data_IF_762284421849
#
_entry.id   IF_762284421849
#
_cell.length_a   1.000
_cell.length_b   1.000
_cell.length_c   1.000
_cell.angle_alpha   90.00
_cell.angle_beta   90.00
_cell.angle_gamma   90.00
#
_symmetry.space_group_name_H-M   'P 1'
#
loop_
_entity.id
_entity.type
_entity.pdbx_description
1 polymer ?
#
# COMPACT_ATOMS: atom_id res chain seq x y z
N UNK A 1 -48.76 24.94 -27.37
CA UNK A 1 -48.37 25.90 -27.63
C UNK A 1 -48.30 27.08 -25.99
N UNK A 2 -46.63 27.57 -26.21
CA UNK A 2 -46.05 29.16 -25.94
C UNK A 2 -47.61 29.55 -24.97
N UNK A 3 -46.47 30.44 -23.90
CA UNK A 3 -45.02 31.16 -24.23
C UNK A 3 -45.23 32.31 -22.73
N UNK A 4 -44.28 32.61 -22.09
CA UNK A 4 -43.75 33.38 -21.37
C UNK A 4 -44.19 33.87 -19.87
N UNK A 5 -43.60 34.00 -19.21
CA UNK A 5 -42.71 35.24 -19.14
C UNK A 5 -43.61 36.51 -18.22
N UNK A 6 -43.05 36.67 -16.65
CA UNK A 6 -42.59 38.09 -15.84
C UNK A 6 -42.95 37.74 -14.40
N UNK A 7 -41.80 39.06 -13.95
CA UNK A 7 -40.82 39.36 -14.12
C UNK A 7 -40.93 40.36 -12.21
N UNK A 8 -39.17 40.65 -12.26
CA UNK A 8 -39.34 41.70 -10.92
C UNK A 8 -39.56 41.03 -9.81
N UNK A 9 -39.25 42.12 -8.08
CA UNK A 9 -37.99 42.63 -8.24
C UNK A 9 -37.05 42.69 -6.90
N UNK A 10 -36.26 43.54 -6.77
CA UNK A 10 -35.41 44.02 -5.56
C UNK A 10 -35.06 43.46 -4.61
N UNK A 11 -34.31 43.67 -3.91
CA UNK A 11 -33.30 44.89 -3.70
C UNK A 11 -32.60 45.30 -2.11
N UNK A 12 -31.25 45.66 -2.43
CA UNK A 12 -30.30 46.67 -1.28
C UNK A 12 -28.75 45.44 -1.35
N UNK A 13 -27.44 45.85 -1.93
CA UNK A 13 -27.22 47.38 -1.59
C UNK A 13 -26.42 47.87 -0.34
N UNK A 14 -25.29 48.19 -0.21
CA UNK A 14 -24.26 48.88 0.56
C UNK A 14 -23.02 48.64 -0.21
N UNK A 15 -22.48 49.64 -0.66
CA UNK A 15 -20.83 49.92 -1.68
C UNK A 15 -20.38 51.29 -0.90
N UNK A 16 -19.01 50.77 -0.47
CA UNK A 16 -18.11 52.19 -0.60
C UNK A 16 -16.75 51.95 -0.37
N UNK A 17 -15.76 51.22 -2.29
CA UNK A 17 -14.68 52.36 -2.71
C UNK A 17 -13.84 52.37 -1.65
N UNK A 18 -12.26 52.47 -2.52
CA UNK A 18 -11.82 52.14 -4.10
C UNK A 18 -10.50 51.63 -4.17
N UNK A 19 -10.35 51.81 -4.87
CA UNK A 19 -8.80 52.22 -5.99
C UNK A 19 -7.46 51.00 -5.08
N UNK A 20 -6.84 50.33 -6.43
CA UNK A 20 -6.61 50.20 -7.68
C UNK A 20 -6.27 49.21 -8.49
N UNK A 21 -6.19 48.40 -9.78
CA UNK A 21 -5.86 48.09 -10.70
C UNK A 21 -4.66 46.86 -10.25
N UNK A 22 -4.98 45.65 -10.49
CA UNK A 22 -4.24 44.74 -11.61
C UNK A 22 -5.31 43.04 -11.98
N UNK A 23 -5.09 43.21 -13.56
CA UNK A 23 -5.94 42.01 -13.44
C UNK A 23 -5.82 40.95 -13.15
N UNK A 24 -6.87 39.97 -12.69
CA UNK A 24 -6.95 38.33 -13.00
C UNK A 24 -7.96 37.72 -13.11
N UNK A 25 -7.77 36.93 -13.85
CA UNK A 25 -9.23 35.88 -14.91
C UNK A 25 -9.73 35.24 -13.96
N UNK A 26 -10.91 35.20 -13.86
CA UNK A 26 -11.67 34.42 -13.15
C UNK A 26 -11.20 32.73 -12.88
N UNK A 27 -10.31 32.00 -11.84
CA UNK A 27 -10.14 30.71 -11.78
C UNK A 27 -11.68 29.90 -11.41
N UNK A 28 -11.85 29.07 -12.15
CA UNK A 28 -12.61 28.54 -11.99
C UNK A 28 -12.51 27.20 -10.29
N UNK A 29 -13.07 27.72 -9.57
CA UNK A 29 -13.30 26.11 -8.26
C UNK A 29 -14.19 25.17 -8.72
N UNK A 30 -13.37 24.44 -9.23
CA UNK A 30 -14.26 22.70 -9.47
C UNK A 30 -13.40 21.61 -8.56
N UNK A 31 -13.77 22.02 -7.42
CA UNK A 31 -13.30 20.32 -7.05
C UNK A 31 -13.56 19.06 -7.75
N UNK A 32 -12.88 18.06 -8.01
CA UNK A 32 -13.12 16.88 -8.75
C UNK A 32 -13.01 16.00 -7.32
N UNK A 33 -14.43 15.41 -7.18
CA UNK A 33 -14.85 14.87 -6.08
C UNK A 33 -13.98 13.10 -6.61
N UNK A 34 -13.45 12.84 -4.89
CA UNK A 34 -12.35 11.99 -4.87
C UNK A 34 -13.51 10.24 -4.97
N UNK A 35 -14.64 10.59 -4.97
CA UNK A 35 -15.33 9.49 -4.85
C UNK A 35 -16.49 9.71 -5.72
N UNK A 36 -16.55 8.97 -6.87
CA UNK A 36 -17.50 8.80 -7.84
C UNK A 36 -19.01 8.58 -7.49
N UNK A 37 -20.20 9.11 -7.33
CA UNK A 37 -21.31 9.24 -7.22
C UNK A 37 -22.21 8.30 -7.75
N UNK A 38 -22.25 8.11 -9.25
CA UNK A 38 -22.87 7.27 -10.35
C UNK A 38 -21.90 7.26 -11.50
N UNK A 39 -22.32 6.29 -12.36
CA UNK A 39 -22.10 6.31 -13.76
C UNK A 39 -21.95 7.48 -14.25
N UNK A 40 -22.63 8.43 -14.72
CA UNK A 40 -22.52 9.85 -14.73
C UNK A 40 -21.67 10.82 -14.38
N UNK A 41 -21.15 10.46 -13.24
CA UNK A 41 -20.23 11.42 -12.43
C UNK A 41 -18.87 10.56 -12.79
N UNK A 42 -18.76 9.34 -13.26
CA UNK A 42 -17.81 9.49 -13.48
C UNK A 42 -17.48 9.59 -15.20
N UNK A 43 -18.10 9.88 -15.64
CA UNK A 43 -18.54 10.43 -17.17
C UNK A 43 -18.35 12.12 -17.02
N UNK A 44 -18.53 12.39 -15.93
CA UNK A 44 -18.05 14.36 -15.97
C UNK A 44 -17.21 14.33 -15.22
N UNK A 45 -16.16 13.60 -14.27
CA UNK A 45 -14.97 13.36 -13.75
C UNK A 45 -14.17 13.31 -14.81
N UNK A 46 -14.57 12.30 -16.44
CA UNK A 46 -13.72 12.30 -17.65
C UNK A 46 -13.60 13.85 -18.12
N UNK A 47 -15.12 14.74 -18.76
CA UNK A 47 -14.56 15.98 -19.24
C UNK A 47 -13.80 17.15 -18.32
N UNK A 48 -13.90 16.97 -17.27
CA UNK A 48 -13.19 17.57 -15.79
C UNK A 48 -11.74 17.65 -16.13
N UNK A 49 -11.22 16.75 -16.41
CA UNK A 49 -9.32 16.58 -16.77
C UNK A 49 -8.91 16.71 -17.95
N UNK A 50 -9.91 17.48 -19.06
CA UNK A 50 -9.52 17.90 -20.23
C UNK A 50 -8.82 19.18 -20.71
N UNK A 51 -9.94 20.24 -19.45
CA UNK A 51 -9.52 21.62 -19.48
C UNK A 51 -8.29 21.63 -18.92
N UNK A 52 -7.34 21.25 -18.74
CA UNK A 52 -5.69 21.96 -18.91
C UNK A 52 -4.79 21.60 -19.30
N UNK A 53 -4.82 22.07 -20.58
CA UNK A 53 -3.76 22.21 -21.83
C UNK A 53 -4.44 22.36 -22.94
N UNK A 54 -4.69 24.13 -23.07
CA UNK A 54 -5.41 24.76 -24.23
C UNK A 54 -3.80 25.97 -25.02
N UNK A 55 -3.19 25.15 -25.72
CA UNK A 55 -1.88 25.30 -25.95
C UNK A 55 -1.07 24.60 -26.82
N UNK A 56 -1.34 24.04 -28.09
CA UNK A 56 -1.23 23.92 -29.42
C UNK A 56 -1.94 22.58 -30.25
N UNK A 57 -2.97 23.21 -31.52
CA UNK A 57 -3.48 22.74 -32.17
C UNK A 57 -2.36 21.58 -33.09
N UNK A 58 -2.94 20.35 -32.99
CA UNK A 58 -3.23 19.47 -33.94
C UNK A 58 -3.69 17.98 -33.59
N UNK A 59 -4.65 17.46 -34.12
CA UNK A 59 -5.05 16.20 -33.96
C UNK A 59 -6.52 15.85 -32.91
N UNK A 60 -6.90 15.80 -34.48
CA UNK A 60 -8.56 15.28 -33.91
C UNK A 60 -8.20 13.64 -33.38
N UNK A 61 -8.59 12.83 -32.38
CA UNK A 61 -9.05 11.50 -32.28
C UNK A 61 -8.06 10.77 -31.58
N UNK A 62 -7.93 10.94 -29.78
CA UNK A 62 -7.69 9.98 -29.14
C UNK A 62 -8.75 10.14 -27.55
N UNK A 63 -9.54 10.21 -27.38
CA UNK A 63 -10.31 9.72 -26.30
C UNK A 63 -9.90 8.34 -25.52
N UNK A 64 -9.40 7.97 -25.06
CA UNK A 64 -8.49 6.52 -24.32
C UNK A 64 -9.80 6.20 -23.56
N UNK A 65 -10.79 5.60 -24.16
CA UNK A 65 -11.99 5.71 -23.19
C UNK A 65 -10.78 4.33 -22.39
N UNK A 66 -10.60 4.84 -20.35
CA UNK A 66 -10.17 3.56 -19.95
C UNK A 66 -11.34 2.41 -19.97
N UNK A 67 -10.84 0.76 -20.12
CA UNK A 67 -11.59 -0.03 -19.48
C UNK A 67 -11.90 0.28 -17.96
N UNK A 68 -13.21 -0.16 -17.63
CA UNK A 68 -13.96 0.00 -16.15
C UNK A 68 -13.10 -0.41 -14.83
N UNK A 69 -12.49 -1.43 -15.27
CA UNK A 69 -11.49 -2.44 -14.21
C UNK A 69 -10.55 -1.53 -14.38
N UNK A 70 -9.33 -0.90 -14.91
CA UNK A 70 -8.16 0.02 -14.93
C UNK A 70 -8.70 1.09 -14.16
N UNK A 71 -9.44 1.66 -14.46
CA UNK A 71 -10.38 2.98 -13.62
C UNK A 71 -10.95 3.15 -12.54
N UNK A 72 -10.90 1.20 -12.13
CA UNK A 72 -11.28 1.11 -10.71
C UNK A 72 -9.82 1.11 -9.57
N UNK A 73 -9.23 0.10 -10.53
CA UNK A 73 -7.71 -0.01 -10.09
C UNK A 73 -6.84 1.16 -9.82
N UNK A 74 -6.67 2.48 -10.57
CA UNK A 74 -6.36 3.78 -10.64
C UNK A 74 -6.93 4.75 -9.64
N UNK A 75 -8.33 4.20 -9.23
CA UNK A 75 -8.85 4.80 -8.19
C UNK A 75 -8.49 4.47 -6.77
N UNK A 76 -8.20 3.19 -6.50
CA UNK A 76 -8.08 2.46 -5.25
C UNK A 76 -6.50 3.14 -5.11
N UNK A 77 -5.86 2.65 -5.86
CA UNK A 77 -4.13 3.00 -5.84
C UNK A 77 -4.80 5.15 -5.11
N UNK A 78 -5.09 5.61 -5.60
CA UNK A 78 -5.06 7.54 -5.25
C UNK A 78 -5.74 7.09 -3.78
N UNK A 79 -6.62 6.63 -3.37
CA UNK A 79 -7.47 6.49 -1.76
C UNK A 79 -5.86 5.91 -1.06
N UNK A 80 -5.33 4.65 -1.48
CA UNK A 80 -4.22 4.14 -1.08
C UNK A 80 -3.11 5.51 -0.89
N UNK A 81 -2.49 6.36 -1.62
CA UNK A 81 -1.86 7.11 -1.89
C UNK A 81 -2.13 8.41 -0.75
N UNK A 82 -3.41 8.24 -1.03
CA UNK A 82 -4.07 9.77 0.04
C UNK A 82 -5.22 9.04 0.91
N UNK A 83 -5.06 8.06 1.58
CA UNK A 83 -6.19 7.26 2.65
C UNK A 83 -6.56 8.45 3.54
N UNK A 84 -5.76 9.11 4.18
CA UNK A 84 -6.29 10.10 4.86
C UNK A 84 -7.23 11.13 4.45
N UNK A 85 -7.22 12.04 3.57
CA UNK A 85 -7.95 12.66 2.75
C UNK A 85 -9.22 11.95 2.52
N UNK A 86 -9.24 10.55 1.56
CA UNK A 86 -10.08 10.25 0.71
C UNK A 86 -11.10 9.78 2.01
N UNK A 87 -10.59 9.10 3.34
CA UNK A 87 -11.24 8.05 3.90
C UNK A 87 -12.32 9.76 4.74
N UNK A 88 -11.83 10.90 4.95
CA UNK A 88 -12.64 11.90 5.23
C UNK A 88 -13.08 12.80 4.76
N UNK A 89 -12.87 12.63 3.38
CA UNK A 89 -13.58 13.22 2.34
C UNK A 89 -15.18 12.91 2.62
N UNK A 90 -16.08 14.15 2.25
CA UNK A 90 -17.67 14.22 2.03
C UNK A 90 -17.97 12.90 1.63
N UNK A 91 -17.38 12.88 0.27
CA UNK A 91 -18.03 12.13 -0.93
C UNK A 91 -17.79 10.36 0.05
N UNK A 92 -17.13 10.44 1.09
CA UNK A 92 -16.48 8.83 1.43
C UNK A 92 -18.10 8.22 2.21
N UNK A 93 -19.15 9.20 2.36
CA UNK A 93 -20.39 8.35 3.00
C UNK A 93 -21.53 8.25 2.06
N UNK A 94 -21.20 8.62 0.68
CA UNK A 94 -21.90 8.52 -0.33
C UNK A 94 -21.77 7.25 -1.79
N UNK A 95 -20.68 6.39 -1.12
CA UNK A 95 -20.01 5.28 -1.56
C UNK A 95 -21.51 3.90 -1.23
N UNK A 96 -21.41 2.98 -2.28
CA UNK A 96 -22.15 1.81 -1.56
C UNK A 96 -21.27 0.42 -1.43
N UNK A 97 -22.01 0.16 -0.63
CA UNK A 97 -21.55 -1.18 0.25
C UNK A 97 -20.25 -1.78 -0.18
N UNK A 98 -20.47 -2.23 -2.10
CA UNK A 98 -19.68 -3.21 -2.06
C UNK A 98 -18.86 -2.04 -2.16
N UNK A 99 -18.23 -0.92 -2.79
CA UNK A 99 -17.02 0.33 -2.54
C UNK A 99 -16.90 0.41 -1.38
N UNK A 100 -17.57 0.25 -0.51
CA UNK A 100 -17.01 0.04 0.95
C UNK A 100 -15.87 -0.72 1.30
N UNK A 101 -16.99 -2.10 1.13
CA UNK A 101 -16.22 -3.31 1.57
C UNK A 101 -15.03 -3.16 0.54
N UNK A 102 -14.85 -3.26 -1.00
CA UNK A 102 -13.60 -3.09 -1.75
C UNK A 102 -12.63 -2.27 -1.21
N UNK A 103 -12.78 -1.33 -0.59
CA UNK A 103 -11.71 -0.18 0.24
C UNK A 103 -11.66 -0.40 1.27
N UNK A 104 -12.31 -1.30 2.28
CA UNK A 104 -12.02 -2.12 3.78
C UNK A 104 -11.26 -3.54 3.61
N UNK A 105 -11.44 -3.82 2.47
CA UNK A 105 -10.64 -4.96 2.48
C UNK A 105 -9.04 -4.97 1.57
N UNK A 106 -8.79 -3.32 1.71
CA UNK A 106 -7.36 -3.12 1.20
C UNK A 106 -6.39 -3.44 2.54
N UNK A 107 -5.52 -4.04 2.31
CA UNK A 107 -4.29 -4.53 2.93
C UNK A 107 -3.19 -2.92 3.16
N UNK A 108 -3.34 -2.29 1.85
CA UNK A 108 -2.51 -0.82 1.73
C UNK A 108 -2.83 0.48 2.07
N UNK A 109 -4.14 0.10 2.65
CA UNK A 109 -4.55 1.48 3.57
C UNK A 109 -3.70 2.13 4.46
N UNK A 110 -2.89 2.78 4.64
CA UNK A 110 -1.91 3.31 5.41
C UNK A 110 -3.05 4.51 6.28
N UNK A 111 -4.13 3.75 7.06
CA UNK A 111 -4.68 4.83 8.25
C UNK A 111 -5.01 3.60 9.94
N UNK A 112 -5.03 4.43 10.94
CA UNK A 112 -4.99 3.81 12.07
C UNK A 112 -6.55 3.20 11.79
N UNK A 113 -6.52 1.81 12.49
CA UNK A 113 -8.53 1.22 12.52
C UNK A 113 -9.07 1.72 13.14
N UNK A 114 -8.68 2.73 14.49
CA UNK A 114 -9.44 3.58 14.94
C UNK A 114 -10.74 4.57 13.87
N UNK A 115 -9.43 5.19 13.37
CA UNK A 115 -9.38 6.47 12.23
C UNK A 115 -10.57 6.07 11.27
N UNK A 116 -10.16 4.43 10.82
CA UNK A 116 -10.62 4.17 9.90
C UNK A 116 -12.51 3.02 10.41
N UNK A 117 -12.74 2.94 11.58
CA UNK A 117 -13.98 2.32 12.26
C UNK A 117 -14.89 3.64 12.41
N UNK A 118 -14.20 4.77 12.92
CA UNK A 118 -14.52 6.14 13.18
C UNK A 118 -15.73 6.55 11.63
N UNK A 119 -14.56 6.83 10.24
CA UNK A 119 -15.53 6.63 8.93
C UNK A 119 -16.25 6.28 9.01
N UNK A 120 -16.14 4.49 9.28
CA UNK A 120 -17.24 3.61 8.68
C UNK A 120 -18.89 3.89 9.40
N UNK A 121 -18.18 4.35 10.77
CA UNK A 121 -19.62 4.86 11.79
C UNK A 121 -20.16 5.93 11.13
N UNK A 122 -19.51 6.90 10.27
CA UNK A 122 -20.15 8.14 9.57
C UNK A 122 -20.84 7.67 8.49
N UNK A 123 -20.59 6.61 7.66
CA UNK A 123 -20.86 6.11 6.20
C UNK A 123 -22.39 5.57 7.04
N UNK A 124 -22.13 4.54 8.25
CA UNK A 124 -23.36 3.57 8.23
C UNK A 124 -24.31 4.65 8.97
N UNK A 125 -24.15 5.88 9.49
CA UNK A 125 -25.57 7.01 9.37
C UNK A 125 -25.87 7.93 8.98
N UNK A 126 -25.30 7.60 7.54
CA UNK A 126 -25.49 7.89 6.17
C UNK A 126 -26.41 7.33 5.46
N UNK A 127 -26.26 5.96 5.62
CA UNK A 127 -26.48 4.85 4.88
C UNK A 127 -28.32 4.51 6.09
N UNK A 128 -28.22 4.16 6.98
CA UNK A 128 -29.22 4.58 7.93
C UNK A 128 -30.26 5.68 7.37
N UNK A 129 -30.00 6.69 7.16
CA UNK A 129 -30.62 8.15 7.22
C UNK A 129 -31.10 7.84 5.58
N UNK A 130 -30.20 7.02 4.51
CA UNK A 130 -30.67 7.14 2.87
C UNK A 130 -31.69 5.97 3.45
N UNK A 131 -31.70 5.12 3.96
CA UNK A 131 -32.94 3.63 4.39
C UNK A 131 -33.52 4.16 4.85
N UNK A 132 -33.91 5.38 5.54
CA UNK A 132 -35.16 5.77 6.47
C UNK A 132 -35.20 4.96 7.84
N UNK A 133 -33.56 4.71 8.32
CA UNK A 133 -34.12 3.91 9.88
C UNK A 133 -33.44 4.88 11.00
N UNK A 134 -34.37 4.32 11.48
CA UNK A 134 -33.67 5.04 13.03
C UNK A 134 -32.13 4.75 13.13
N UNK A 135 -31.21 6.03 13.93
CA UNK A 135 -29.83 6.43 13.98
C UNK A 135 -29.70 5.05 15.66
N UNK A 136 -30.10 3.76 15.48
CA UNK A 136 -29.72 2.53 16.81
C UNK A 136 -28.36 2.53 16.13
N UNK A 137 -27.74 1.66 17.15
CA UNK A 137 -26.79 0.56 16.82
C UNK A 137 -26.97 -0.61 16.30
N UNK A 138 -28.25 -1.35 16.67
CA UNK A 138 -28.55 -2.22 15.77
C UNK A 138 -29.18 -2.03 13.73
N UNK A 139 -29.30 -1.15 13.94
CA UNK A 139 -29.50 -0.38 12.36
C UNK A 139 -27.81 -0.14 11.99
N UNK A 140 -27.39 0.60 12.37
CA UNK A 140 -25.87 0.67 12.17
C UNK A 140 -25.11 -1.07 11.76
N UNK A 141 -25.29 -1.59 12.90
CA UNK A 141 -25.04 -2.93 12.75
C UNK A 141 -25.38 -3.64 11.37
N UNK A 142 -26.95 -3.32 11.22
CA UNK A 142 -28.12 -4.36 9.94
C UNK A 142 -27.03 -4.06 8.88
N UNK A 143 -26.55 -2.33 8.66
CA UNK A 143 -26.27 -1.91 7.75
C UNK A 143 -24.75 -1.81 6.84
N UNK A 144 -23.97 -1.95 7.72
CA UNK A 144 -22.76 -2.26 7.65
C UNK A 144 -22.82 -4.00 7.35
N UNK A 145 -23.22 -4.96 7.43
CA UNK A 145 -23.13 -5.97 7.49
C UNK A 145 -22.08 -6.82 7.69
N UNK A 146 -21.14 -7.22 6.45
CA UNK A 146 -19.92 -8.06 6.26
C UNK A 146 -18.84 -7.13 6.54
N UNK A 147 -19.21 -5.53 5.76
CA UNK A 147 -18.01 -4.53 6.25
C UNK A 147 -17.76 -3.89 7.61
N UNK A 148 -18.62 -4.77 8.60
CA UNK A 148 -18.17 -4.34 9.90
C UNK A 148 -16.93 -5.14 10.18
N UNK A 149 -16.52 -6.84 9.95
CA UNK A 149 -15.99 -7.85 10.16
C UNK A 149 -14.30 -7.25 9.29
N UNK A 150 -14.64 -6.26 8.22
CA UNK A 150 -13.47 -6.06 7.63
C UNK A 150 -12.67 -5.06 8.44
N UNK A 151 -12.70 -4.49 9.32
CA UNK A 151 -12.53 -3.12 10.36
C UNK A 151 -11.82 -4.41 11.49
N UNK A 152 -10.24 -3.84 11.45
CA UNK A 152 -9.51 -4.74 12.21
C UNK A 152 -9.17 -4.27 13.67
N UNK A 153 -10.18 -4.75 14.71
CA UNK A 153 -10.11 -4.23 15.44
C UNK A 153 -9.34 -4.58 16.61
N UNK A 154 -8.74 -6.36 16.53
CA UNK A 154 -7.63 -6.46 17.03
C UNK A 154 -6.04 -5.95 17.35
N UNK A 155 -6.00 -5.03 16.08
CA UNK A 155 -4.75 -4.17 15.93
C UNK A 155 -4.93 -2.34 16.76
N UNK A 156 -6.30 -2.42 16.85
CA UNK A 156 -6.05 -0.99 17.83
C UNK A 156 -5.52 -1.24 19.15
N UNK A 157 -4.93 -0.39 19.46
CA UNK A 157 -4.88 -0.11 21.12
C UNK A 157 -5.54 -0.59 22.23
N UNK A 158 -5.87 -0.89 23.52
CA UNK A 158 -6.91 -0.92 24.07
C UNK A 158 -7.90 0.13 24.74
N UNK A 159 -7.37 1.00 24.57
CA UNK A 159 -7.35 2.78 24.94
C UNK A 159 -8.76 2.93 23.57
N UNK A 160 -7.51 2.70 22.36
CA UNK A 160 -8.90 2.85 21.62
C UNK A 160 -9.91 2.18 21.27
N UNK A 161 -9.84 1.11 21.33
CA UNK A 161 -10.88 0.40 21.58
C UNK A 161 -11.95 0.41 22.49
N UNK A 162 -11.61 0.47 23.67
CA UNK A 162 -12.18 0.23 25.10
C UNK A 162 -13.06 1.94 24.74
N UNK A 163 -12.71 3.28 23.88
CA UNK A 163 -13.13 4.45 24.24
C UNK A 163 -14.12 5.06 22.94
N UNK A 164 -13.99 4.11 22.06
CA UNK A 164 -14.78 3.79 20.53
C UNK A 164 -15.15 2.66 20.27
N UNK A 165 -14.96 1.64 19.83
CA UNK A 165 -15.76 0.34 19.13
C UNK A 165 -16.85 -0.46 20.74
N UNK A 166 -16.29 -0.68 21.70
CA UNK A 166 -16.17 -1.17 22.60
C UNK A 166 -17.69 0.06 23.53
N UNK A 167 -17.92 1.21 23.53
CA UNK A 167 -18.93 1.96 23.71
C UNK A 167 -19.97 2.58 22.55
N UNK A 168 -19.66 1.81 21.32
CA UNK A 168 -20.76 2.30 20.35
C UNK A 168 -21.77 1.16 20.41
N UNK A 169 -21.87 0.50 21.02
CA UNK A 169 -22.87 -0.63 20.56
C UNK A 169 -23.30 -1.74 19.53
N UNK A 170 -21.89 -0.94 18.89
CA UNK A 170 -22.57 -2.10 16.99
C UNK A 170 -22.06 -3.23 17.08
N UNK A 171 -20.73 -3.49 18.21
CA UNK A 171 -20.21 -5.18 18.66
C UNK A 171 -21.13 -5.63 19.40
N UNK A 172 -21.35 -6.98 19.42
CA UNK A 172 -22.05 -7.83 20.70
C UNK A 172 -21.00 -7.66 22.13
N UNK A 173 -21.73 -8.04 23.16
CA UNK A 173 -20.98 -7.98 24.11
C UNK A 173 -20.60 -9.53 24.34
N UNK A 174 -20.49 -10.38 23.33
CA UNK A 174 -19.90 -11.74 23.31
C UNK A 174 -18.34 -11.00 22.38
N UNK A 175 -18.38 -10.11 21.34
CA UNK A 175 -17.45 -9.57 20.56
C UNK A 175 -16.30 -8.69 21.32
N UNK A 176 -16.76 -7.94 22.14
CA UNK A 176 -16.32 -7.03 23.39
C UNK A 176 -15.05 -7.43 23.79
N UNK A 177 -16.15 -8.64 24.64
CA UNK A 177 -15.44 -9.55 25.67
C UNK A 177 -14.03 -10.40 25.02
N UNK A 178 -14.71 -11.02 23.85
CA UNK A 178 -13.72 -11.56 23.09
C UNK A 178 -12.09 -10.94 22.80
N UNK A 179 -12.58 -9.47 22.61
CA UNK A 179 -11.61 -8.75 22.08
C UNK A 179 -10.91 -8.28 23.18
N UNK A 180 -11.81 -7.99 24.30
CA UNK A 180 -10.54 -7.14 25.45
C UNK A 180 -10.04 -8.64 26.38
N UNK A 181 -10.62 -10.04 26.09
CA UNK A 181 -9.43 -10.73 26.20
C UNK A 181 -8.29 -10.64 25.62
N UNK A 182 -8.72 -10.63 24.44
CA UNK A 182 -7.64 -10.78 22.91
C UNK A 182 -6.23 -9.71 23.38
N UNK A 183 -6.60 -8.70 23.91
CA UNK A 183 -5.48 -7.62 23.83
C UNK A 183 -4.66 -7.93 25.49
N UNK A 184 -5.30 -8.78 26.32
CA UNK A 184 -5.41 -8.62 27.80
C UNK A 184 -4.39 -9.81 28.16
N UNK A 185 -4.52 -11.47 27.28
CA UNK A 185 -4.08 -12.27 27.59
C UNK A 185 -3.49 -13.26 26.91
N UNK A 186 -2.45 -13.52 27.58
CA UNK A 186 -1.18 -14.39 26.95
C UNK A 186 -1.15 -15.79 26.89
N UNK A 187 -1.24 -16.68 26.17
CA UNK A 187 -1.11 -16.68 24.45
C UNK A 187 -2.73 -16.14 24.08
N UNK A 188 -2.36 -15.17 23.11
CA UNK A 188 -3.52 -14.51 22.49
C UNK A 188 -4.87 -15.29 22.03
N UNK A 189 -5.90 -15.48 22.71
CA UNK A 189 -6.73 -16.14 22.12
C UNK A 189 -7.27 -15.77 20.50
N UNK A 190 -7.70 -16.63 19.74
CA UNK A 190 -8.52 -16.51 18.57
C UNK A 190 -9.69 -15.90 19.00
N UNK A 191 -9.64 -14.72 17.44
CA UNK A 191 -11.27 -14.00 17.66
C UNK A 191 -11.49 -13.59 16.30
N UNK A 192 -12.97 -13.45 15.98
CA UNK A 192 -13.37 -13.55 14.55
C UNK A 192 -13.49 -12.32 13.49
N UNK A 193 -12.65 -11.38 14.13
CA UNK A 193 -11.80 -10.32 13.18
C UNK A 193 -10.65 -10.40 12.90
N UNK A 194 -9.88 -9.79 11.81
CA UNK A 194 -8.69 -9.93 11.15
C UNK A 194 -7.53 -9.33 12.61
N UNK A 195 -6.97 -10.00 12.50
CA UNK A 195 -5.69 -9.68 13.33
C UNK A 195 -4.25 -9.25 12.68
N UNK A 196 -4.51 -9.29 11.34
CA UNK A 196 -2.79 -8.99 10.68
C UNK A 196 -3.13 -7.66 10.25
N UNK A 197 -1.94 -7.19 10.56
CA UNK A 197 -2.13 -5.38 10.21
C UNK A 197 -2.11 -5.02 8.32
N UNK A 198 -2.71 -3.97 8.43
CA UNK A 198 -2.74 -3.45 7.00
C UNK A 198 -1.59 -2.83 6.68
N UNK A 199 -0.75 -3.91 5.88
CA UNK A 199 0.55 -3.52 5.13
C UNK A 199 0.22 -2.62 4.43
N UNK A 200 0.53 -0.93 5.01
CA UNK A 200 0.90 0.17 4.10
C UNK A 200 2.27 0.30 3.66
N UNK A 201 2.20 -0.45 2.65
CA UNK A 201 3.47 -0.26 1.69
C UNK A 201 3.33 1.24 1.25
N UNK A 202 3.52 2.11 2.09
CA UNK A 202 3.50 3.97 1.75
C UNK A 202 4.28 3.98 0.69
N UNK A 203 4.47 4.65 0.04
CA UNK A 203 5.90 4.88 -0.80
C UNK A 203 6.14 4.05 -2.31
N UNK A 204 7.33 4.61 -3.14
CA UNK A 204 7.97 3.59 -4.04
C UNK A 204 8.51 2.67 -3.32
N UNK A 205 8.09 1.36 -4.43
CA UNK A 205 9.18 0.30 -4.21
C UNK A 205 10.88 0.93 -4.26
N UNK A 206 11.49 0.26 -3.55
CA UNK A 206 13.00 0.69 -3.67
C UNK A 206 14.08 -0.61 -3.79
N UNK A 207 14.78 -0.94 -4.38
CA UNK A 207 15.70 -1.53 -4.13
C UNK A 207 17.44 -0.64 -4.32
N UNK A 208 17.67 -1.64 -3.39
CA UNK A 208 19.29 -1.67 -3.59
C UNK A 208 20.42 -2.62 -3.76
N UNK A 209 21.21 -2.43 -4.77
CA UNK A 209 21.84 -3.49 -5.16
C UNK A 209 23.64 -3.07 -4.65
N UNK A 210 24.04 -4.65 -3.76
CA UNK A 210 25.14 -4.43 -2.79
C UNK A 210 26.52 -4.29 -3.93
N UNK A 211 26.80 -5.12 -4.74
CA UNK A 211 27.47 -5.34 -6.05
C UNK A 211 27.79 -3.85 -6.89
N UNK A 212 29.49 -3.96 -7.33
CA UNK A 212 29.43 -3.33 -7.89
C UNK A 212 29.85 -3.32 -9.46
N UNK A 213 29.88 -4.88 -9.55
CA UNK A 213 30.32 -5.63 -10.60
C UNK A 213 29.53 -7.17 -10.74
N UNK A 214 29.83 -7.69 -11.74
CA UNK A 214 29.30 -8.79 -12.47
C UNK A 214 29.89 -9.67 -13.06
N UNK A 215 30.47 -10.82 -12.27
CA UNK A 215 31.28 -11.79 -13.30
C UNK A 215 31.11 -13.47 -13.54
N UNK A 216 30.87 -14.00 -13.92
CA UNK A 216 30.67 -15.56 -14.08
C UNK A 216 31.76 -16.06 -13.85
N UNK A 217 31.73 -17.74 -13.30
CA UNK A 217 30.74 -18.33 -13.12
C UNK A 217 30.09 -18.93 -11.50
N UNK A 218 29.15 -19.36 -11.26
CA UNK A 218 28.59 -19.15 -10.18
C UNK A 218 27.45 -20.53 -10.02
N UNK A 219 27.94 -21.60 -9.40
CA UNK A 219 27.39 -22.73 -9.45
C UNK A 219 26.40 -23.08 -8.28
N UNK A 220 25.88 -24.14 -8.69
CA UNK A 220 24.35 -24.41 -7.42
C UNK A 220 24.61 -26.31 -6.87
N UNK A 221 24.46 -26.84 -5.95
CA UNK A 221 24.87 -27.91 -5.96
C UNK A 221 23.90 -28.06 -4.16
N UNK A 222 22.62 -27.50 -4.24
CA UNK A 222 21.39 -27.44 -3.41
C UNK A 222 22.44 -26.44 -1.72
N UNK A 223 23.48 -26.08 -1.34
CA UNK A 223 23.31 -24.85 -0.96
C UNK A 223 23.28 -23.91 -0.83
N UNK A 224 22.12 -23.26 0.13
CA UNK A 224 21.76 -21.97 0.28
C UNK A 224 23.13 -20.71 0.26
N UNK A 225 22.63 -19.70 -0.54
CA UNK A 225 23.83 -18.61 -1.10
C UNK A 225 22.93 -18.05 0.50
N UNK A 226 23.90 -17.34 1.23
CA UNK A 226 22.81 -16.18 2.79
C UNK A 226 23.96 -15.12 2.71
N UNK A 227 23.41 -13.92 3.30
CA UNK A 227 24.10 -12.94 3.64
C UNK A 227 23.31 -12.25 4.96
N UNK A 228 24.16 -11.68 6.04
CA UNK A 228 23.67 -11.27 6.86
C UNK A 228 23.41 -9.67 6.41
N UNK A 229 22.20 -9.00 7.43
CA UNK A 229 22.02 -7.44 7.05
C UNK A 229 21.27 -6.82 7.95
N UNK A 230 21.66 -5.97 8.36
CA UNK A 230 21.05 -4.48 8.97
C UNK A 230 20.62 -3.24 8.53
N UNK A 231 19.52 -2.94 8.97
CA UNK A 231 19.25 -1.51 8.28
C UNK A 231 19.03 -0.24 9.57
N UNK A 232 19.30 0.72 9.35
CA UNK A 232 19.09 2.10 10.38
C UNK A 232 17.75 1.99 10.66
N UNK A 233 16.75 1.87 9.52
CA UNK A 233 14.88 2.51 9.76
C UNK A 233 14.23 1.05 9.56
N UNK A 234 13.06 1.01 10.31
CA UNK A 234 12.01 0.32 9.91
C UNK A 234 11.61 0.18 8.66
N UNK A 235 11.99 -0.66 7.88
CA UNK A 235 11.36 -1.21 6.24
C UNK A 235 10.35 -2.51 6.37
N UNK A 236 9.90 -2.43 5.21
CA UNK A 236 9.34 -4.20 4.87
C UNK A 236 9.97 -4.38 3.17
N UNK A 237 10.99 -5.84 3.45
CA UNK A 237 11.26 -6.36 2.66
C UNK A 237 10.38 -7.42 1.59
N UNK A 238 10.55 -6.88 0.52
CA UNK A 238 9.38 -7.73 -0.28
C UNK A 238 9.71 -8.74 -1.21
N UNK A 239 11.21 -8.55 -1.56
CA UNK A 239 11.60 -9.80 -2.48
C UNK A 239 13.44 -9.27 -2.33
N UNK A 240 14.01 -10.54 -3.12
CA UNK A 240 15.41 -10.11 -3.79
C UNK A 240 15.33 -9.91 -5.67
N UNK A 241 16.20 -9.45 -5.50
CA UNK A 241 16.77 -9.75 -7.11
C UNK A 241 18.28 -10.55 -6.71
N UNK A 242 17.87 -11.79 -7.95
CA UNK A 242 18.99 -12.72 -8.23
C UNK A 242 19.57 -12.56 -9.15
N UNK A 243 21.14 -13.38 -9.27
CA UNK A 243 21.65 -13.27 -10.73
C UNK A 243 20.72 -14.49 -11.17
N UNK A 244 20.70 -14.65 -12.51
CA UNK A 244 20.63 -15.72 -13.54
C UNK A 244 21.25 -16.46 -14.59
N UNK A 245 20.85 -17.21 -15.24
CA UNK A 245 22.17 -17.92 -15.87
C UNK A 245 23.33 -17.01 -17.08
N UNK A 246 24.78 -17.65 -17.11
CA UNK A 246 25.12 -17.41 -18.33
C UNK A 246 25.08 -17.55 -19.51
N UNK A 247 24.00 -18.68 -19.72
CA UNK A 247 23.79 -19.13 -20.90
C UNK A 247 21.71 -18.98 -21.39
N UNK A 248 21.89 -18.66 -22.29
CA UNK A 248 19.78 -18.61 -22.97
C UNK A 248 19.00 -18.44 -21.67
N UNK A 249 17.86 -18.50 -22.39
CA UNK A 249 16.91 -18.39 -21.60
C UNK A 249 16.26 -19.77 -21.02
N UNK A 250 16.53 -19.45 -19.49
CA UNK A 250 16.12 -20.61 -18.74
C UNK A 250 15.52 -20.03 -16.91
N UNK A 251 15.01 -21.50 -16.46
CA UNK A 251 14.76 -21.66 -15.38
C UNK A 251 15.04 -21.60 -14.33
N UNK A 252 14.97 -21.25 -12.96
CA UNK A 252 15.70 -21.63 -11.99
C UNK A 252 14.39 -21.47 -11.19
N UNK A 253 14.52 -22.82 -10.09
CA UNK A 253 13.54 -22.98 -8.97
C UNK A 253 14.50 -22.35 -8.09
N UNK A 254 13.93 -21.34 -7.15
CA UNK A 254 14.73 -20.89 -5.89
C UNK A 254 13.40 -21.13 -4.44
N UNK A 255 14.00 -20.94 -3.25
CA UNK A 255 13.70 -21.05 -2.04
C UNK A 255 14.13 -19.48 -1.62
N UNK A 256 13.71 -18.91 -1.35
CA UNK A 256 13.95 -17.72 -0.35
C UNK A 256 13.91 -17.66 0.91
N UNK A 257 14.33 -17.29 1.69
CA UNK A 257 14.22 -17.14 3.40
C UNK A 257 14.21 -15.88 3.92
N UNK A 258 13.83 -15.28 4.76
CA UNK A 258 14.59 -13.97 5.72
C UNK A 258 14.62 -14.44 7.25
N UNK A 259 15.64 -14.74 7.83
CA UNK A 259 15.86 -15.35 8.78
C UNK A 259 16.00 -14.23 10.34
N UNK A 260 15.36 -14.48 11.07
CA UNK A 260 16.14 -13.59 12.27
C UNK A 260 17.65 -14.23 13.01
N UNK A 261 18.21 -13.50 12.94
CA UNK A 261 20.08 -14.10 13.00
C UNK A 261 19.64 -15.08 14.26
N UNK A 262 19.50 -13.99 15.05
CA UNK A 262 19.94 -14.63 16.75
C UNK A 262 18.56 -16.23 16.96
N UNK A 263 17.47 -16.04 16.91
CA UNK A 263 16.77 -16.98 17.12
C UNK A 263 16.52 -18.10 16.08
N UNK A 264 17.36 -17.51 14.80
CA UNK A 264 17.04 -18.47 13.73
C UNK A 264 15.96 -18.95 13.49
N UNK A 265 14.71 -18.16 13.61
CA UNK A 265 13.14 -18.15 13.40
C UNK A 265 12.95 -17.54 11.84
N UNK A 266 12.64 -18.33 11.42
CA UNK A 266 11.69 -17.52 9.48
C UNK A 266 10.76 -16.65 9.97
N UNK A 267 11.12 -15.82 9.39
CA UNK A 267 10.33 -14.51 9.14
C UNK A 267 9.26 -14.61 7.77
N UNK A 268 9.94 -14.89 7.09
CA UNK A 268 8.87 -15.20 5.61
C UNK A 268 9.94 -16.07 4.78
N UNK A 269 9.35 -16.57 3.86
CA UNK A 269 9.62 -17.92 3.11
C UNK A 269 8.99 -17.85 1.78
N UNK A 270 9.37 -18.33 0.55
CA UNK A 270 8.69 -18.60 -0.13
C UNK A 270 9.83 -19.43 -1.18
N UNK A 271 8.83 -20.89 -1.86
CA UNK A 271 9.33 -21.93 -2.75
C UNK A 271 8.74 -21.16 -4.13
N UNK A 272 9.91 -20.42 -5.29
CA UNK A 272 9.27 -20.03 -6.22
C UNK A 272 10.22 -20.60 -7.60
N UNK A 273 10.42 -19.26 -8.35
CA UNK A 273 11.19 -19.42 -9.62
C UNK A 273 11.05 -18.12 -10.41
N UNK A 274 11.91 -17.88 -11.20
CA UNK A 274 12.30 -16.75 -12.24
C UNK A 274 12.90 -17.61 -13.39
N UNK A 275 12.62 -16.59 -14.55
CA UNK A 275 13.08 -16.84 -15.94
C UNK A 275 14.28 -15.83 -15.92
N UNK A 276 15.14 -16.13 -16.42
CA UNK A 276 16.18 -15.34 -17.30
C UNK A 276 17.14 -15.17 -18.55
N UNK A 277 16.99 -14.30 -19.12
CA UNK A 277 17.24 -14.18 -20.22
C UNK A 277 19.16 -14.75 -20.77
N UNK A 278 19.85 -15.14 -19.69
CA UNK A 278 21.12 -15.58 -19.81
C UNK A 278 22.08 -13.63 -19.95
N UNK A 279 20.91 -12.92 -19.59
CA UNK A 279 22.13 -11.49 -19.72
C UNK A 279 22.37 -11.37 -18.12
N UNK A 280 23.46 -10.25 -18.04
CA UNK A 280 23.92 -10.09 -16.43
C UNK A 280 23.32 -9.11 -15.36
N UNK A 281 21.64 -8.87 -15.95
CA UNK A 281 20.83 -8.18 -14.81
C UNK A 281 20.31 -9.10 -13.82
N UNK A 282 19.85 -8.52 -12.78
CA UNK A 282 18.83 -9.08 -12.01
C UNK A 282 17.66 -10.03 -11.70
N UNK A 283 16.96 -10.93 -11.25
CA UNK A 283 15.50 -11.27 -11.33
C UNK A 283 15.01 -11.48 -10.08
N UNK A 284 13.86 -11.12 -10.49
CA UNK A 284 13.23 -10.48 -9.04
C UNK A 284 12.34 -11.78 -8.64
N UNK A 285 12.42 -12.26 -7.24
CA UNK A 285 12.11 -13.42 -6.64
C UNK A 285 11.16 -12.53 -5.24
N UNK A 286 9.93 -12.74 -5.12
CA UNK A 286 8.92 -12.06 -4.13
C UNK A 286 8.79 -13.30 -2.78
N UNK A 287 8.55 -12.73 -2.02
CA UNK A 287 8.16 -12.97 -0.44
C UNK A 287 6.62 -13.38 -0.75
N UNK A 288 5.78 -13.86 -0.36
CA UNK A 288 3.87 -14.14 -0.14
C UNK A 288 3.40 -12.48 0.22
N UNK A 289 4.53 -12.39 1.53
CA UNK A 289 4.15 -11.00 1.88
C UNK A 289 5.14 -10.03 2.37
N UNK A 290 5.13 -9.37 2.59
CA UNK A 290 6.16 -8.33 2.89
C UNK A 290 6.26 -8.89 4.20
N UNK A 291 8.22 -8.61 4.78
CA UNK A 291 8.79 -9.21 5.91
C UNK A 291 9.05 -7.75 6.36
N UNK A 292 8.60 -7.62 7.47
CA UNK A 292 9.09 -6.50 8.50
C UNK A 292 10.53 -6.61 9.23
N UNK A 293 11.46 -5.35 8.79
CA UNK A 293 12.54 -5.52 9.36
C UNK A 293 12.91 -4.37 10.14
N UNK A 294 13.04 -4.79 11.32
CA UNK A 294 13.08 -3.79 12.58
C UNK A 294 14.73 -2.89 12.45
N UNK A 295 14.95 -1.86 13.15
CA UNK A 295 15.88 -0.62 13.12
C UNK A 295 17.23 -1.61 13.52
N UNK A 296 17.99 -1.78 13.52
CA UNK A 296 19.52 -2.35 13.72
C UNK A 296 19.05 -3.90 14.51
N UNK A 297 18.41 -4.75 13.87
CA UNK A 297 18.35 -5.54 14.59
C UNK A 297 18.34 -6.83 13.00
N UNK A 298 19.58 -7.91 13.87
CA UNK A 298 20.79 -8.83 12.72
C UNK A 298 19.41 -9.91 11.92
N UNK A 299 19.15 -9.54 10.81
CA UNK A 299 18.65 -10.69 9.60
C UNK A 299 19.65 -11.37 9.17
N UNK A 300 19.33 -12.74 8.24
CA UNK A 300 20.11 -13.79 7.24
C UNK A 300 19.03 -13.54 6.40
N UNK A 301 19.15 -12.83 4.67
CA UNK A 301 18.77 -13.07 3.72
C UNK A 301 19.21 -14.88 3.07
N UNK A 302 18.31 -15.47 2.83
CA UNK A 302 19.17 -16.73 2.10
C UNK A 302 18.04 -16.60 0.86
N UNK A 303 18.53 -17.51 -0.27
CA UNK A 303 18.60 -18.22 -1.49
C UNK A 303 19.03 -19.22 -2.17
N UNK A 304 18.36 -20.48 -2.11
CA UNK A 304 18.60 -21.97 -2.57
C UNK A 304 18.14 -21.94 -3.98
N UNK A 305 19.31 -21.88 -4.93
CA UNK A 305 18.85 -22.42 -6.37
C UNK A 305 19.22 -23.39 -6.77
N UNK A 306 18.54 -23.45 -7.62
CA UNK A 306 18.26 -25.14 -8.76
C UNK A 306 18.42 -24.63 -9.89
N UNK A 307 19.45 -24.62 -10.76
CA UNK A 307 19.67 -24.20 -12.01
C UNK A 307 20.87 -24.35 -12.50
N UNK A 308 21.24 -24.05 -13.76
CA UNK A 308 22.49 -24.43 -14.29
C UNK A 308 23.46 -23.19 -13.24
N UNK A 309 24.74 -22.94 -13.70
CA UNK A 309 25.81 -21.61 -13.47
C UNK A 309 25.14 -20.33 -13.83
N UNK A 310 25.32 -19.55 -12.99
CA UNK A 310 25.02 -18.10 -13.04
C UNK A 310 25.67 -17.21 -12.69
N UNK A 311 25.41 -16.02 -13.22
CA UNK A 311 26.05 -14.72 -13.19
C UNK A 311 26.57 -14.13 -11.12
N UNK A 312 27.82 -13.88 -10.75
CA UNK A 312 27.41 -13.44 -9.98
C UNK A 312 28.52 -11.87 -8.96
N UNK A 313 28.16 -11.03 -8.40
CA UNK A 313 28.39 -9.82 -7.86
C UNK A 313 29.65 -9.95 -7.16
N UNK A 314 30.85 -8.70 -7.44
CA UNK A 314 31.88 -8.78 -6.97
C UNK A 314 32.03 -6.88 -6.71
N UNK A 315 32.60 -7.32 -6.21
CA UNK A 315 33.58 -5.68 -5.47
C UNK A 315 32.41 -5.35 -4.08
N UNK A 316 31.43 -6.43 -3.71
CA UNK A 316 30.41 -6.03 -2.88
C UNK A 316 30.84 -4.83 -1.67
N UNK A 317 29.92 -3.70 -1.43
CA UNK A 317 29.77 -3.27 -0.51
C UNK A 317 29.21 -3.49 0.87
N UNK A 318 29.76 -2.91 2.28
CA UNK A 318 29.95 -3.68 3.30
C UNK A 318 28.15 -2.83 4.07
N UNK A 319 28.63 -1.34 3.19
CA UNK A 319 27.13 -0.75 3.37
C UNK A 319 26.89 -0.20 2.30
N UNK A 320 25.99 0.26 1.89
CA UNK A 320 24.49 0.65 0.98
C UNK A 320 23.80 1.70 1.98
N UNK A 321 23.56 2.87 1.12
CA UNK A 321 22.54 3.41 1.07
C UNK A 321 21.57 4.28 0.41
N UNK A 322 20.55 4.04 0.53
CA UNK A 322 19.00 4.26 -0.32
C UNK A 322 18.69 6.04 -0.10
N UNK A 323 18.87 6.71 -0.60
CA UNK A 323 18.36 7.89 0.18
C UNK A 323 16.69 8.51 -0.79
N UNK A 324 15.71 8.50 -0.41
CA UNK A 324 14.55 9.16 -0.72
C UNK A 324 14.55 10.25 -1.57
N UNK A 325 13.97 10.20 -2.67
CA UNK A 325 14.14 11.88 -3.75
C UNK A 325 13.58 12.65 -3.26
N UNK A 326 12.13 12.64 -2.57
CA UNK A 326 11.14 12.95 -1.77
C UNK A 326 11.35 13.65 -0.42
N UNK A 327 12.22 12.97 0.11
CA UNK A 327 12.32 13.47 1.59
C UNK A 327 13.88 13.66 2.22
N UNK A 328 14.44 13.13 1.38
CA UNK A 328 16.25 13.05 1.52
C UNK A 328 16.42 11.83 2.87
N UNK A 329 15.49 11.52 2.82
CA UNK A 329 15.61 10.41 4.44
C UNK A 329 16.43 9.38 3.61
N UNK A 330 17.49 8.75 4.69
CA UNK A 330 18.26 7.40 4.14
C UNK A 330 18.29 6.66 4.98
N UNK A 331 18.53 5.27 4.25
CA UNK A 331 17.88 4.13 4.79
C UNK A 331 19.46 3.56 4.51
N UNK A 332 20.21 2.72 5.39
CA UNK A 332 21.45 2.65 5.16
C UNK A 332 20.84 0.97 5.57
N UNK A 333 21.59 0.35 4.80
CA UNK A 333 21.84 -1.29 4.77
C UNK A 333 23.29 -1.74 5.44
N UNK A 334 23.56 -2.37 6.12
CA UNK A 334 24.80 -2.96 6.51
C UNK A 334 25.29 -4.55 6.33
N UNK A 335 25.84 -5.02 5.30
CA UNK A 335 26.11 -6.36 5.07
C UNK A 335 27.11 -7.03 5.82
N UNK A 336 26.74 -7.92 6.50
CA UNK A 336 27.55 -9.02 7.55
C UNK A 336 27.79 -10.36 6.69
N UNK A 337 29.24 -10.86 6.67
CA UNK A 337 29.44 -12.40 6.48
C UNK A 337 28.26 -13.40 6.97
N UNK A 338 27.49 -14.05 6.99
CA UNK A 338 27.10 -15.65 7.48
C UNK A 338 27.85 -16.33 6.90
N UNK A 339 28.28 -16.90 8.08
CA UNK A 339 29.04 -18.09 8.33
C UNK A 339 28.37 -19.39 8.23
N UNK A 340 29.32 -20.09 8.05
CA UNK A 340 28.68 -22.41 6.93
C UNK A 340 28.36 -21.73 6.02
N UNK A 341 27.15 -22.56 6.25
CA UNK A 341 26.32 -23.07 4.69
C UNK A 341 25.78 -22.15 3.76
N UNK A 342 27.04 -21.00 3.18
CA UNK A 342 26.34 -20.17 2.60
C UNK A 342 26.62 -19.75 0.81
N UNK A 343 27.30 -21.03 0.14
CA UNK A 343 27.03 -21.32 -0.83
C UNK A 343 28.55 -20.87 -1.13
N UNK A 344 29.46 -19.74 -0.68
CA UNK A 344 30.60 -18.95 -1.08
C UNK A 344 30.41 -17.92 -1.13
N UNK A 345 28.88 -17.38 -1.11
CA UNK A 345 28.02 -15.88 -0.51
C UNK A 345 29.07 -15.15 0.37
N UNK A 346 29.42 -14.20 0.11
CA UNK A 346 30.69 -13.17 1.07
C UNK A 346 30.07 -11.96 1.20
N UNK A 347 30.39 -11.06 1.96
CA UNK A 347 30.19 -9.34 2.20
C UNK A 347 30.46 -8.92 0.17
N UNK A 348 31.95 -9.85 0.11
CA UNK A 348 32.61 -8.60 -1.13
C UNK A 348 31.74 -9.63 -2.61
N UNK A 349 31.50 -11.26 -2.55
CA UNK A 349 31.12 -11.81 -3.61
C UNK A 349 29.68 -12.61 -3.44
N UNK A 350 29.72 -13.17 -4.67
CA UNK A 350 28.27 -14.14 -4.54
C UNK A 350 27.29 -13.31 -5.10
N UNK A 351 25.94 -14.05 -4.67
CA UNK A 351 24.34 -13.69 -5.27
C UNK A 351 23.56 -13.16 -4.09
N UNK A 352 22.34 -13.13 -4.02
CA UNK A 352 21.89 -12.04 -3.41
C UNK A 352 22.50 -10.32 -3.71
N UNK A 353 21.93 -10.01 -4.56
CA UNK A 353 22.72 -8.77 -5.06
C UNK A 353 21.60 -7.32 -4.85
N UNK A 354 20.22 -7.90 -4.58
CA UNK A 354 19.58 -6.95 -4.23
C UNK A 354 18.44 -7.67 -3.47
N UNK A 355 18.03 -5.84 -2.88
CA UNK A 355 17.10 -6.13 -1.61
C UNK A 355 15.88 -5.37 -2.15
N UNK A 356 14.82 -5.69 -1.84
CA UNK A 356 13.81 -5.09 -2.43
C UNK A 356 12.60 -4.84 -1.44
N UNK A 357 12.55 -3.41 -1.20
CA UNK A 357 12.01 -2.92 -0.03
C UNK A 357 10.53 -1.78 -0.14
N UNK A 358 10.04 -1.60 0.82
CA UNK A 358 9.24 -0.53 1.23
C UNK A 358 9.64 0.33 2.59
N UNK A 359 9.70 1.65 2.75
CA UNK A 359 10.33 2.41 3.84
C UNK A 359 9.38 3.71 4.57
#
# INVERSE_FOLDING_TARGET
MILQRHTAMCGKTCAVSGDTAVGQPPGYQGSVSVWPRNREDRERALNGAEEIKEGDRVGEGEARLFDEPQLASLCLENIDKNTSDAINAEGFTDIDLDTLMAVLERDTLGIREIRLFNAVGRWAEAECQRQQLQLTPENKRKVLGKALSLIRFPLMTIEEFAAGPAQSAVLTDREVVSLFLHFTVNPKPRVEFIDRPRCCLRGKECSINRFQQVESRWGYSGTSDRIRFTVNRRIFVVGFGLYGSIHGPTDYQVNIQIIHTDSNTILGQNDTGFSCDGSSNTFRVMFKEPVEILPNVNYTACATLKGPDSHYGTKGLRKVTHESPTTGTKTVFTFCYAAGNNNGTSVEDGQVPEIIFYT
#
